data_IF_626431214441
#
_entry.id   IF_626431214441
#
_cell.length_a   1.000
_cell.length_b   1.000
_cell.length_c   1.000
_cell.angle_alpha   90.00
_cell.angle_beta   90.00
_cell.angle_gamma   90.00
#
_symmetry.space_group_name_H-M   'P 1'
#
loop_
_entity.id
_entity.type
_entity.pdbx_description
1 polymer ?
#
# COMPACT_ATOMS: atom_id res chain seq x y z
N UNK A 1 -52.01 22.78 4.71
CA UNK A 1 -52.34 22.98 5.54
C UNK A 1 -51.66 23.86 6.64
N UNK A 2 -51.84 25.03 6.92
CA UNK A 2 -51.23 25.82 8.00
C UNK A 2 -49.90 25.76 8.72
N UNK A 3 -49.18 27.18 7.99
CA UNK A 3 -48.78 27.65 8.80
C UNK A 3 -48.45 28.36 10.28
N UNK A 4 -47.58 28.34 10.94
CA UNK A 4 -47.97 29.64 12.29
C UNK A 4 -45.82 29.61 12.78
N UNK A 5 -45.88 31.08 12.04
CA UNK A 5 -44.92 31.79 11.98
C UNK A 5 -45.27 32.32 13.94
N UNK A 6 -43.66 32.50 14.92
CA UNK A 6 -44.27 33.60 15.78
C UNK A 6 -43.05 34.55 16.08
N UNK A 7 -42.81 35.45 15.11
CA UNK A 7 -41.88 36.19 15.90
C UNK A 7 -42.18 36.71 17.48
N UNK A 8 -40.94 37.21 18.11
CA UNK A 8 -41.47 38.20 18.90
C UNK A 8 -39.87 38.87 19.34
N UNK A 9 -39.82 40.07 19.07
CA UNK A 9 -38.81 41.14 19.31
C UNK A 9 -39.01 41.79 20.85
N UNK A 10 -38.09 42.19 21.63
CA UNK A 10 -38.18 43.02 22.81
C UNK A 10 -36.78 43.94 22.41
N UNK A 11 -37.12 45.25 23.20
CA UNK A 11 -36.61 46.43 22.94
C UNK A 11 -35.59 46.97 23.75
N UNK A 12 -34.47 47.97 23.65
CA UNK A 12 -33.72 48.17 24.30
C UNK A 12 -33.33 49.18 25.29
N UNK A 13 -33.05 49.43 26.16
CA UNK A 13 -32.88 50.51 27.01
C UNK A 13 -31.51 51.00 27.40
N UNK A 14 -31.64 52.28 27.69
CA UNK A 14 -30.51 53.17 27.89
C UNK A 14 -30.04 53.05 29.16
N UNK A 15 -28.41 53.63 29.03
CA UNK A 15 -27.96 54.47 30.23
C UNK A 15 -26.61 54.43 30.55
N UNK A 16 -25.77 55.18 30.06
CA UNK A 16 -24.88 55.99 30.64
C UNK A 16 -23.50 55.83 31.43
N UNK A 17 -22.74 55.79 31.40
CA UNK A 17 -20.81 55.85 32.54
C UNK A 17 -19.86 56.02 31.85
N UNK A 18 -19.35 57.34 31.19
CA UNK A 18 -18.20 57.51 31.21
C UNK A 18 -17.19 57.24 32.37
N UNK A 19 -16.16 56.51 32.61
CA UNK A 19 -15.49 56.31 33.43
C UNK A 19 -14.21 56.12 32.68
N UNK A 20 -13.19 57.14 32.32
CA UNK A 20 -11.67 56.67 31.51
C UNK A 20 -11.01 56.04 32.97
N UNK A 21 -10.28 55.07 32.10
CA UNK A 21 -9.14 54.39 32.78
C UNK A 21 -7.74 54.31 31.63
N UNK A 22 -6.62 54.79 31.62
CA UNK A 22 -5.37 54.58 31.05
C UNK A 22 -5.26 53.61 31.65
N UNK A 23 -4.79 52.07 30.62
CA UNK A 23 -4.18 50.82 30.44
C UNK A 23 -3.23 50.65 29.84
N UNK A 24 -1.42 50.96 30.45
CA UNK A 24 -0.63 50.94 29.99
C UNK A 24 -0.28 50.34 29.04
N UNK A 25 0.10 50.05 27.80
CA UNK A 25 0.45 49.07 26.95
C UNK A 25 1.76 48.32 27.65
N UNK A 26 1.80 47.07 28.17
CA UNK A 26 2.94 46.14 28.42
C UNK A 26 2.97 45.25 27.20
N UNK A 27 3.88 45.41 26.61
CA UNK A 27 4.52 44.52 25.22
C UNK A 27 4.80 43.11 26.11
N UNK A 28 4.09 42.50 25.90
CA UNK A 28 4.64 40.68 26.43
C UNK A 28 4.76 40.67 25.23
N UNK A 29 6.24 40.39 25.19
CA UNK A 29 6.89 39.56 23.61
C UNK A 29 6.67 38.34 24.07
N UNK A 30 5.76 37.27 24.09
CA UNK A 30 5.79 36.37 24.00
C UNK A 30 6.67 35.71 22.83
N UNK A 31 8.11 34.94 23.97
CA UNK A 31 8.64 34.29 22.74
C UNK A 31 8.31 33.28 22.58
N UNK A 32 8.01 32.73 21.68
CA UNK A 32 7.05 31.52 21.23
C UNK A 32 8.64 30.52 21.19
N UNK A 33 9.10 29.42 22.14
CA UNK A 33 9.91 29.10 22.26
C UNK A 33 9.75 27.39 21.59
N UNK A 34 9.30 27.18 20.05
CA UNK A 34 9.45 26.84 19.30
C UNK A 34 9.71 25.63 19.76
N UNK A 35 9.29 24.82 20.53
CA UNK A 35 9.52 23.44 20.32
C UNK A 35 9.77 22.24 19.77
N UNK A 36 11.13 22.20 18.88
CA UNK A 36 11.31 21.36 17.73
C UNK A 36 11.17 19.81 18.51
N UNK A 37 9.64 19.71 18.64
CA UNK A 37 9.15 18.17 18.56
C UNK A 37 10.07 17.45 17.42
N UNK A 38 9.70 15.83 17.60
CA UNK A 38 10.41 15.33 16.38
C UNK A 38 9.24 15.27 15.56
N UNK A 39 9.70 15.98 14.21
CA UNK A 39 8.97 16.49 13.38
C UNK A 39 7.87 15.01 12.51
N UNK A 40 7.07 14.47 12.76
CA UNK A 40 6.64 13.27 12.68
C UNK A 40 6.50 13.79 10.79
N UNK A 41 6.37 12.69 10.14
CA UNK A 41 6.78 12.49 8.84
C UNK A 41 4.87 12.79 8.65
N UNK A 42 4.73 13.15 7.47
CA UNK A 42 3.30 13.31 6.58
C UNK A 42 2.91 11.76 6.63
N UNK A 43 1.32 11.19 7.90
CA UNK A 43 0.35 10.29 7.87
C UNK A 43 -0.14 10.29 6.67
N UNK A 44 -0.58 9.28 5.79
CA UNK A 44 -1.96 9.48 4.95
C UNK A 44 -3.19 9.50 5.63
N UNK A 45 -4.12 10.21 5.91
CA UNK A 45 -5.82 9.66 6.29
C UNK A 45 -5.74 8.92 5.49
N UNK A 46 -7.23 8.07 6.12
CA UNK A 46 -7.58 7.05 6.05
C UNK A 46 -8.45 7.13 4.26
N UNK A 47 -9.00 8.34 3.60
CA UNK A 47 -9.01 8.67 2.40
C UNK A 47 -8.13 8.34 1.36
N UNK A 48 -7.61 8.30 1.78
CA UNK A 48 -5.94 8.08 0.90
C UNK A 48 -5.51 7.06 0.82
N UNK A 49 -5.56 6.14 1.92
CA UNK A 49 -5.14 4.92 2.25
C UNK A 49 -6.09 3.58 1.21
N UNK A 50 -7.22 4.31 0.14
CA UNK A 50 -8.03 3.91 -0.45
C UNK A 50 -7.43 3.32 -2.00
N UNK A 51 -8.35 2.42 -2.98
CA UNK A 51 -8.05 1.87 -4.14
C UNK A 51 -6.70 1.29 -4.31
N UNK A 52 -6.09 1.17 -5.71
CA UNK A 52 -4.93 0.34 -6.01
C UNK A 52 -3.73 0.82 -5.69
N UNK A 53 -3.02 -0.54 -4.40
CA UNK A 53 -1.75 -0.13 -4.35
C UNK A 53 -0.88 -0.84 -4.50
N UNK A 54 -0.44 -0.86 -6.40
CA UNK A 54 0.31 -2.52 -6.78
C UNK A 54 1.84 -2.02 -6.24
N UNK A 55 2.25 -3.43 -5.95
CA UNK A 55 3.51 -3.69 -5.40
C UNK A 55 4.54 -3.67 -6.50
N UNK A 56 5.61 -2.69 -6.73
CA UNK A 56 6.33 -2.65 -7.33
C UNK A 56 7.46 -3.94 -7.46
N UNK A 57 7.85 -3.86 -8.79
CA UNK A 57 8.73 -4.99 -8.84
C UNK A 57 10.62 -4.66 -8.29
N UNK A 58 11.44 -5.04 -8.31
CA UNK A 58 12.85 -4.90 -7.88
C UNK A 58 13.52 -5.28 -9.14
N UNK A 59 13.82 -4.35 -9.75
CA UNK A 59 14.99 -4.65 -10.93
C UNK A 59 16.26 -4.46 -10.64
N UNK A 60 17.41 -4.93 -11.75
CA UNK A 60 18.42 -5.60 -11.08
C UNK A 60 19.64 -5.32 -12.67
N UNK A 61 20.72 -4.95 -12.26
CA UNK A 61 21.41 -4.57 -13.60
C UNK A 61 22.22 -6.00 -13.68
N UNK A 62 22.59 -6.34 -14.99
CA UNK A 62 23.41 -7.44 -15.07
C UNK A 62 23.98 -8.37 -14.35
N UNK A 63 24.77 -7.80 -13.13
CA UNK A 63 25.70 -7.74 -12.07
C UNK A 63 25.07 -8.51 -10.73
N UNK A 64 24.08 -8.86 -11.01
CA UNK A 64 22.84 -8.79 -10.17
C UNK A 64 22.57 -7.58 -8.71
N UNK A 65 23.44 -6.52 -9.11
CA UNK A 65 23.01 -5.32 -8.23
C UNK A 65 21.85 -4.58 -8.43
N UNK A 66 21.18 -4.17 -7.59
CA UNK A 66 19.49 -3.52 -7.39
C UNK A 66 19.89 -2.13 -8.68
N UNK A 67 19.02 -1.95 -9.36
CA UNK A 67 18.78 -0.26 -10.19
C UNK A 67 18.23 0.04 -9.58
N UNK A 68 18.06 1.03 -8.45
CA UNK A 68 17.48 2.00 -7.17
C UNK A 68 17.08 3.01 -8.09
N UNK A 69 17.65 3.27 -9.18
CA UNK A 69 17.38 4.79 -10.24
C UNK A 69 15.87 4.27 -11.13
N UNK A 70 15.83 2.71 -11.43
CA UNK A 70 14.66 2.09 -11.77
C UNK A 70 13.49 2.03 -10.56
N UNK A 71 13.84 1.77 -9.57
CA UNK A 71 12.99 1.95 -8.58
C UNK A 71 12.25 2.88 -8.40
N UNK A 72 13.19 4.28 -8.25
CA UNK A 72 12.51 5.65 -8.62
C UNK A 72 12.04 5.98 -9.82
N UNK A 73 12.02 5.41 -11.31
CA UNK A 73 11.20 5.96 -12.21
C UNK A 73 10.21 4.82 -11.97
N UNK A 74 9.78 3.72 -11.21
CA UNK A 74 8.80 2.88 -11.40
C UNK A 74 7.61 3.58 -10.62
N UNK A 75 8.07 3.90 -9.04
CA UNK A 75 7.30 4.87 -8.52
C UNK A 75 6.75 5.73 -9.06
N UNK A 76 7.54 6.96 -9.47
CA UNK A 76 7.39 8.10 -10.69
C UNK A 76 6.07 7.68 -11.63
N UNK A 77 6.15 6.55 -12.37
CA UNK A 77 4.84 5.68 -13.24
C UNK A 77 3.89 5.78 -12.83
N UNK A 78 4.05 4.68 -11.75
CA UNK A 78 2.84 4.90 -11.35
C UNK A 78 1.72 5.90 -10.40
N UNK A 79 2.70 6.29 -9.88
CA UNK A 79 2.22 8.04 -9.28
C UNK A 79 1.20 8.74 -10.81
N UNK A 80 2.27 8.85 -11.78
CA UNK A 80 1.91 9.64 -13.05
C UNK A 80 0.44 8.86 -13.89
N UNK A 81 0.36 7.12 -13.39
CA UNK A 81 -0.67 6.76 -13.38
C UNK A 81 -1.79 7.14 -13.19
N UNK A 82 -1.85 7.63 -11.92
CA UNK A 82 -2.77 8.01 -11.11
C UNK A 82 -3.56 7.13 -9.95
N UNK A 83 -2.73 6.29 -9.44
CA UNK A 83 -2.58 5.22 -8.72
C UNK A 83 -2.62 6.16 -6.98
N UNK A 84 -3.45 6.09 -6.08
CA UNK A 84 -3.23 6.86 -4.61
C UNK A 84 -2.33 5.96 -3.76
N UNK A 85 -2.13 4.67 -4.02
CA UNK A 85 -0.57 4.45 -3.39
C UNK A 85 0.58 3.66 -4.10
N UNK A 86 1.58 3.15 -3.50
CA UNK A 86 2.27 2.39 -4.33
C UNK A 86 2.89 1.57 -2.99
N UNK A 87 3.38 -0.15 -3.13
CA UNK A 87 3.96 -0.67 -1.99
C UNK A 87 5.62 -1.27 -2.42
N UNK A 88 6.77 -1.05 -1.79
CA UNK A 88 7.51 -1.80 -2.53
C UNK A 88 8.46 -2.98 -0.84
N UNK A 89 8.94 -3.74 -1.33
CA UNK A 89 9.47 -4.83 -0.33
C UNK A 89 8.48 -5.29 0.61
N UNK A 90 7.54 -6.45 -0.65
CA UNK A 90 6.16 -7.16 -0.05
C UNK A 90 6.47 -8.38 -0.62
N UNK A 91 5.87 -8.95 -0.19
CA UNK A 91 6.28 -10.41 -0.23
C UNK A 91 6.26 -11.61 -1.37
N UNK A 92 5.16 -10.71 -2.64
CA UNK A 92 5.31 -10.73 -3.98
C UNK A 92 6.70 -10.22 -4.84
N UNK A 93 7.20 -9.38 -4.26
CA UNK A 93 8.43 -8.98 -4.75
C UNK A 93 9.60 -9.67 -4.04
N UNK A 94 10.01 -9.87 -4.39
CA UNK A 94 11.90 -10.24 -4.23
C UNK A 94 12.35 -10.38 -2.86
N UNK A 95 11.20 -9.94 -2.00
CA UNK A 95 12.07 -9.37 -1.01
C UNK A 95 13.00 -10.62 0.29
N UNK A 96 12.89 -11.53 0.19
CA UNK A 96 13.56 -12.59 0.47
C UNK A 96 14.45 -12.74 -0.04
N UNK A 97 15.13 -12.36 -1.48
CA UNK A 97 16.01 -12.25 -2.25
C UNK A 97 16.93 -11.11 -1.78
N UNK A 98 16.71 -10.36 -1.10
CA UNK A 98 17.36 -8.98 -0.94
C UNK A 98 18.01 -9.18 0.68
N UNK A 99 19.44 -8.60 0.64
CA UNK A 99 20.15 -7.94 1.90
C UNK A 99 18.89 -7.32 3.08
N UNK A 100 19.11 -6.97 4.11
CA UNK A 100 18.80 -5.61 4.74
C UNK A 100 19.77 -4.63 4.41
N UNK A 101 20.34 -4.53 4.11
CA UNK A 101 21.13 -3.37 3.45
C UNK A 101 20.46 -2.52 2.48
N UNK A 102 20.52 -4.02 0.96
CA UNK A 102 19.37 -3.53 0.01
C UNK A 102 18.21 -2.88 0.23
N UNK A 103 17.65 -3.63 1.10
CA UNK A 103 16.13 -2.83 1.84
C UNK A 103 16.45 -1.53 2.16
N UNK A 104 17.23 -1.38 3.50
CA UNK A 104 17.61 0.16 3.57
C UNK A 104 17.64 0.62 2.56
N UNK A 105 18.67 0.69 1.24
CA UNK A 105 18.85 1.68 -0.05
C UNK A 105 17.66 1.96 -0.43
N UNK A 106 16.76 0.75 -0.12
CA UNK A 106 15.87 0.47 -1.55
C UNK A 106 14.62 1.39 -0.58
N UNK A 107 14.47 1.74 0.25
CA UNK A 107 13.16 2.50 1.49
C UNK A 107 13.45 3.89 1.06
N UNK A 108 14.79 4.56 1.04
CA UNK A 108 15.44 5.80 0.83
C UNK A 108 15.19 5.99 -0.39
N UNK A 109 15.52 5.26 -1.46
CA UNK A 109 15.36 5.37 -2.76
C UNK A 109 13.82 5.77 -3.23
N UNK A 110 12.92 4.65 -2.79
CA UNK A 110 11.89 4.89 -2.76
C UNK A 110 11.39 6.29 -1.96
N UNK A 111 11.12 6.66 -1.01
CA UNK A 111 11.25 7.66 -0.30
C UNK A 111 11.30 9.29 -0.90
N UNK A 112 12.68 9.11 -1.76
CA UNK A 112 13.20 10.34 -2.17
C UNK A 112 12.57 10.58 -3.66
N UNK A 113 12.20 9.03 -4.15
CA UNK A 113 11.37 9.11 -5.51
C UNK A 113 10.35 10.28 -5.24
N UNK A 114 9.33 9.82 -4.04
CA UNK A 114 8.37 10.00 -3.81
C UNK A 114 8.10 11.45 -2.94
N UNK A 115 8.91 11.95 -2.83
CA UNK A 115 9.16 13.47 -2.85
C UNK A 115 7.84 14.25 -3.23
N UNK A 116 7.14 15.53 -2.90
CA UNK A 116 6.83 16.50 -3.78
C UNK A 116 5.17 15.71 -4.29
N UNK A 117 5.30 14.25 -4.31
CA UNK A 117 3.94 13.74 -5.11
C UNK A 117 2.92 13.54 -3.48
N UNK A 118 1.78 13.14 -4.52
CA UNK A 118 0.94 12.90 -3.55
C UNK A 118 0.40 11.74 -3.06
N UNK A 119 1.08 10.61 -3.58
CA UNK A 119 1.23 9.20 -3.53
C UNK A 119 1.82 8.90 -2.40
N UNK A 120 0.91 8.05 -1.57
CA UNK A 120 1.46 7.07 -0.67
C UNK A 120 1.81 5.89 -1.08
N UNK A 121 3.63 6.31 -0.27
CA UNK A 121 4.48 4.97 0.02
C UNK A 121 4.33 3.86 1.08
N UNK A 122 3.66 3.19 0.82
CA UNK A 122 3.85 2.17 1.24
C UNK A 122 5.11 0.98 1.81
N UNK A 123 5.70 0.96 2.81
CA UNK A 123 7.39 -0.22 2.76
C UNK A 123 6.83 -1.52 3.47
N UNK A 124 7.26 -2.37 3.24
CA UNK A 124 7.08 -3.74 3.56
C UNK A 124 7.93 -3.98 4.82
N UNK A 125 7.37 -4.01 6.45
CA UNK A 125 8.34 -4.28 7.22
C UNK A 125 7.50 -5.92 7.76
N UNK A 126 8.70 -7.04 6.87
CA UNK A 126 8.41 -8.36 6.99
C UNK A 126 9.47 -8.73 7.64
N UNK A 127 9.39 -9.95 8.53
CA UNK A 127 11.00 -10.47 8.77
C UNK A 127 10.74 -12.35 9.07
N UNK A 128 11.84 -12.53 8.93
CA UNK A 128 11.90 -14.32 9.84
C UNK A 128 11.56 -14.47 10.92
N UNK A 129 11.07 -13.55 11.56
CA UNK A 129 10.77 -13.70 12.82
C UNK A 129 10.53 -11.72 13.25
N UNK A 130 10.03 -11.92 14.36
CA UNK A 130 9.53 -10.37 15.08
C UNK A 130 10.14 -9.79 15.39
N UNK A 131 11.55 -9.47 15.98
CA UNK A 131 12.67 -9.05 16.00
C UNK A 131 12.97 -8.10 14.99
N UNK A 132 13.31 -9.52 14.10
CA UNK A 132 13.35 -8.95 12.20
C UNK A 132 12.48 -7.90 11.45
N UNK A 133 11.08 -8.19 11.71
CA UNK A 133 10.20 -7.27 11.21
C UNK A 133 9.77 -5.99 12.10
N UNK A 134 10.47 -5.59 13.63
CA UNK A 134 10.60 -4.83 14.25
C UNK A 134 11.62 -3.83 13.87
N UNK A 135 12.47 -4.56 13.61
CA UNK A 135 14.15 -3.80 13.14
C UNK A 135 13.68 -2.87 11.58
N UNK A 136 13.00 -3.89 10.92
CA UNK A 136 12.62 -3.06 9.66
C UNK A 136 11.70 -2.02 9.68
N UNK A 137 10.42 -2.48 10.62
CA UNK A 137 9.58 -0.91 10.69
C UNK A 137 10.30 0.26 11.57
N UNK A 138 11.61 -0.22 12.67
CA UNK A 138 12.10 1.10 13.21
C UNK A 138 13.16 1.68 11.81
N UNK A 139 13.40 0.89 11.08
CA UNK A 139 14.15 1.62 10.23
C UNK A 139 13.14 2.46 8.80
N UNK A 140 12.01 1.98 8.43
CA UNK A 140 11.24 2.88 7.68
C UNK A 140 10.97 4.15 8.60
N UNK A 141 10.11 3.97 10.11
CA UNK A 141 10.39 4.93 10.52
C UNK A 141 11.67 6.83 10.42
N UNK A 142 12.81 5.79 10.44
CA UNK A 142 13.66 6.46 10.21
C UNK A 142 13.68 7.35 9.09
N UNK A 143 13.79 6.42 8.10
CA UNK A 143 13.56 7.38 6.54
C UNK A 143 12.32 8.12 6.93
N UNK A 144 10.83 7.73 7.02
CA UNK A 144 10.14 8.95 7.05
C UNK A 144 10.78 10.09 7.89
N UNK A 145 11.25 10.22 8.96
CA UNK A 145 11.44 11.11 9.56
C UNK A 145 12.73 12.43 8.85
N UNK A 146 13.37 11.21 7.75
CA UNK A 146 14.28 12.14 6.67
C UNK A 146 13.53 12.78 6.01
N UNK A 147 12.34 12.12 5.65
CA UNK A 147 11.70 12.57 4.49
C UNK A 147 9.89 13.00 4.57
N UNK A 148 10.39 14.21 5.72
CA UNK A 148 8.88 14.46 6.34
C UNK A 148 7.93 14.69 5.75
N UNK A 149 8.27 14.88 4.20
CA UNK A 149 6.77 15.42 3.30
C UNK A 149 5.93 14.15 2.29
N UNK A 150 6.52 13.02 2.97
CA UNK A 150 6.53 11.90 1.86
C UNK A 150 5.50 11.72 2.58
N UNK A 151 4.35 11.29 2.60
CA UNK A 151 3.22 10.39 2.79
C UNK A 151 3.14 8.44 3.07
N UNK A 152 3.73 8.37 3.98
CA UNK A 152 4.13 6.78 3.91
C UNK A 152 3.36 6.03 4.87
N UNK A 153 3.09 4.64 4.95
CA UNK A 153 2.68 3.01 5.44
C UNK A 153 3.45 2.25 5.59
N UNK A 154 3.30 1.64 6.64
CA UNK A 154 3.97 0.30 6.26
C UNK A 154 2.66 -1.06 5.91
N UNK A 155 3.54 -1.98 5.72
CA UNK A 155 2.40 -3.04 5.57
C UNK A 155 3.19 -4.33 5.55
N UNK A 156 2.92 -5.30 6.76
CA UNK A 156 3.31 -6.18 7.59
C UNK A 156 2.52 -7.32 7.73
N UNK A 157 2.80 -8.82 7.15
CA UNK A 157 2.35 -10.17 7.36
C UNK A 157 2.96 -10.55 9.06
N UNK A 158 1.95 -11.47 9.47
CA UNK A 158 2.43 -12.21 10.62
C UNK A 158 3.54 -12.62 10.29
N UNK A 159 4.78 -12.53 11.17
CA UNK A 159 6.55 -13.22 10.65
C UNK A 159 6.44 -14.56 10.87
N UNK A 160 7.62 -15.70 10.24
CA UNK A 160 7.42 -16.64 10.03
C UNK A 160 7.56 -17.77 11.46
N UNK A 161 7.89 -16.91 12.73
CA UNK A 161 8.41 -17.55 13.74
C UNK A 161 7.25 -17.61 14.90
N UNK A 162 6.01 -17.42 14.49
CA UNK A 162 4.55 -17.42 15.23
C UNK A 162 3.94 -18.49 14.80
N UNK A 163 2.98 -19.06 16.09
CA UNK A 163 2.26 -20.04 15.41
C UNK A 163 0.96 -20.43 15.96
N UNK A 164 0.69 -19.58 16.52
CA UNK A 164 -0.50 -19.13 17.22
C UNK A 164 -1.11 -17.84 16.60
N UNK A 165 -2.77 -17.58 17.17
CA UNK A 165 -3.14 -16.36 17.65
C UNK A 165 -2.58 -15.35 18.29
N UNK A 166 -1.99 -15.80 19.49
CA UNK A 166 -1.34 -15.22 20.84
C UNK A 166 -0.50 -14.80 20.24
N UNK A 167 0.39 -15.35 19.30
CA UNK A 167 2.06 -14.50 19.01
C UNK A 167 1.70 -13.81 17.99
N UNK A 168 0.88 -13.50 16.91
CA UNK A 168 0.74 -12.67 16.26
C UNK A 168 -0.12 -11.32 16.95
N UNK A 169 -0.97 -11.52 18.09
CA UNK A 169 -1.19 -10.48 18.83
C UNK A 169 -0.17 -9.93 19.68
N UNK A 170 0.69 -10.77 19.65
CA UNK A 170 2.20 -10.22 20.51
C UNK A 170 2.26 -9.57 19.74
N UNK A 171 3.59 -10.11 18.93
CA UNK A 171 4.07 -9.32 17.52
C UNK A 171 3.49 -7.99 17.25
N UNK A 172 2.64 -8.11 16.23
CA UNK A 172 1.61 -6.59 16.16
C UNK A 172 1.14 -5.81 17.90
N UNK A 173 0.97 -5.91 18.68
CA UNK A 173 1.55 -5.12 19.56
C UNK A 173 2.43 -4.41 20.15
N UNK A 174 3.39 -5.61 19.58
CA UNK A 174 5.02 -4.82 19.66
C UNK A 174 5.40 -3.96 18.62
N UNK A 175 4.73 -4.63 17.25
CA UNK A 175 5.06 -3.53 15.62
C UNK A 175 4.39 -2.01 16.30
N UNK A 176 3.16 -2.11 17.03
CA UNK A 176 2.45 -0.68 17.35
C UNK A 176 3.07 0.26 18.03
N UNK A 177 4.11 -0.26 19.41
CA UNK A 177 5.00 0.32 20.06
C UNK A 177 6.21 1.21 19.10
N UNK A 178 6.65 0.51 17.79
CA UNK A 178 7.72 0.82 16.92
C UNK A 178 7.40 1.64 16.03
N UNK A 179 5.91 1.51 15.21
CA UNK A 179 5.23 2.09 14.41
C UNK A 179 4.37 3.37 14.82
N UNK A 180 4.78 4.79 14.03
CA UNK A 180 4.73 6.01 14.13
C UNK A 180 3.24 5.89 12.89
N UNK A 181 3.19 5.23 12.13
CA UNK A 181 2.48 5.79 11.39
C UNK A 181 1.36 4.76 10.43
N UNK A 182 0.29 4.50 9.66
CA UNK A 182 -0.35 3.35 9.47
C UNK A 182 0.50 2.16 8.96
N UNK A 183 -0.08 1.04 9.67
CA UNK A 183 -0.18 -0.32 9.19
C UNK A 183 -0.78 -1.11 8.38
N UNK A 184 -0.90 -1.80 7.12
CA UNK A 184 -2.00 -2.26 6.58
C UNK A 184 -1.58 -3.65 7.03
N UNK A 185 -2.27 -4.79 8.03
CA UNK A 185 -2.72 -5.79 7.95
C UNK A 185 -2.66 -6.91 6.96
N UNK A 186 -1.09 -7.30 6.44
CA UNK A 186 -1.34 -8.59 5.72
C UNK A 186 -2.01 -10.13 6.05
N UNK A 187 -3.20 -10.80 5.55
CA UNK A 187 -3.66 -11.57 6.38
C UNK A 187 -3.44 -13.02 5.96
N UNK A 188 -2.19 -12.70 5.17
CA UNK A 188 -1.62 -14.08 4.56
C UNK A 188 -0.98 -14.82 5.23
N UNK A 189 -1.77 -16.61 5.61
CA UNK A 189 -1.26 -17.16 6.63
C UNK A 189 -0.35 -18.43 5.48
N UNK A 190 0.68 -19.22 6.04
CA UNK A 190 1.44 -20.04 5.35
C UNK A 190 1.28 -21.15 6.04
N UNK A 191 1.92 -22.16 5.61
CA UNK A 191 1.35 -23.68 6.69
C UNK A 191 1.90 -23.73 8.14
N UNK A 192 2.89 -23.14 8.48
CA UNK A 192 3.31 -22.97 9.89
C UNK A 192 2.89 -21.00 10.58
N UNK A 193 2.56 -20.56 9.98
CA UNK A 193 2.01 -19.50 10.38
C UNK A 193 0.28 -19.02 10.19
N UNK A 194 -0.37 -19.13 11.15
CA UNK A 194 -1.69 -19.43 11.32
C UNK A 194 -2.24 -17.53 10.29
N UNK A 195 -3.68 -17.89 9.87
CA UNK A 195 -4.30 -16.56 9.28
C UNK A 195 -4.78 -15.95 10.40
N UNK A 196 -4.60 -14.47 10.66
CA UNK A 196 -5.26 -13.62 11.59
C UNK A 196 -6.98 -14.04 12.44
N UNK A 197 -7.18 -13.73 12.81
CA UNK A 197 -8.75 -13.91 12.95
C UNK A 197 -9.66 -12.45 12.93
N UNK A 198 -10.79 -12.28 12.12
CA UNK A 198 -11.68 -11.31 11.96
C UNK A 198 -11.60 -10.41 13.21
N UNK A 199 -11.66 -11.13 14.33
CA UNK A 199 -11.67 -10.49 15.88
C UNK A 199 -10.53 -10.42 16.18
N UNK A 200 -9.31 -10.58 16.02
CA UNK A 200 -7.82 -10.15 16.60
C UNK A 200 -7.82 -9.14 15.50
N UNK A 201 -8.00 -8.99 14.40
CA UNK A 201 -7.95 -7.10 13.77
C UNK A 201 -8.75 -6.53 14.08
N UNK A 202 -9.80 -6.57 14.34
CA UNK A 202 -10.45 -5.42 15.09
C UNK A 202 -10.33 -5.19 16.48
N UNK A 203 -9.76 -6.35 17.01
CA UNK A 203 -8.97 -5.67 18.60
C UNK A 203 -7.78 -5.24 18.17
N UNK A 204 -7.09 -5.15 17.70
CA UNK A 204 -5.91 -4.57 17.82
C UNK A 204 -6.21 -3.04 16.79
N UNK A 205 -6.78 -3.17 15.76
CA UNK A 205 -7.29 -2.22 15.43
C UNK A 205 -8.23 -0.69 16.72
N UNK A 206 -8.57 -1.41 17.63
CA UNK A 206 -9.67 -0.84 18.66
C UNK A 206 -8.51 -0.49 19.70
N UNK A 207 -7.60 -1.28 19.58
CA UNK A 207 -6.11 -0.73 21.03
C UNK A 207 -5.56 0.24 20.16
N UNK A 208 -5.11 0.40 19.20
CA UNK A 208 -4.30 0.79 18.27
C UNK A 208 -4.80 2.07 17.19
N UNK A 209 -5.54 2.50 17.59
CA UNK A 209 -6.60 3.26 16.74
C UNK A 209 -5.64 3.94 15.45
N UNK A 210 -4.45 4.61 16.01
CA UNK A 210 -4.03 5.82 14.84
C UNK A 210 -2.53 4.50 14.01
N UNK A 211 -2.21 3.55 13.94
CA UNK A 211 -1.37 2.29 13.97
C UNK A 211 -2.74 1.68 12.62
N UNK A 212 -3.30 0.55 13.32
CA UNK A 212 -3.95 -0.11 12.65
C UNK A 212 -5.44 0.05 12.13
N UNK A 213 -6.07 -0.60 11.50
CA UNK A 213 -7.42 -0.63 11.14
C UNK A 213 -7.87 -0.52 9.28
N UNK A 214 -6.31 -0.73 8.66
CA UNK A 214 -6.04 -1.15 7.40
C UNK A 214 -5.63 -2.99 7.20
N UNK A 215 -6.48 -3.45 6.00
CA UNK A 215 -6.48 -4.66 6.36
C UNK A 215 -6.28 -5.28 4.70
N UNK A 216 -5.27 -5.76 3.84
CA UNK A 216 -5.02 -6.57 2.84
C UNK A 216 -5.57 -8.08 3.37
N UNK A 217 -6.63 -8.03 2.89
CA UNK A 217 -7.97 -9.74 2.69
C UNK A 217 -6.68 -10.44 1.86
N UNK A 218 -6.19 -11.64 2.43
CA UNK A 218 -5.29 -12.89 1.44
C UNK A 218 -6.18 -14.14 2.45
N UNK A 219 -6.83 -14.02 2.73
CA UNK A 219 -7.18 -15.83 3.31
C UNK A 219 -8.12 -16.30 2.30
N UNK A 220 -7.91 -18.00 2.39
CA UNK A 220 -7.99 -18.88 1.17
C UNK A 220 -9.01 -19.03 0.81
N UNK A 221 -10.02 -18.92 -0.60
CA UNK A 221 -11.02 -19.02 -1.34
C UNK A 221 -12.30 -18.13 -0.60
N UNK A 222 -13.10 -18.65 -0.38
CA UNK A 222 -14.84 -18.69 -0.46
C UNK A 222 -14.27 -17.56 1.42
N UNK A 223 -13.44 -18.08 2.17
CA UNK A 223 -12.99 -17.31 3.62
C UNK A 223 -13.02 -15.61 3.17
N UNK A 224 -12.15 -15.27 2.07
CA UNK A 224 -11.77 -14.39 2.21
C UNK A 224 -12.91 -13.10 1.89
N UNK A 225 -14.05 -13.34 1.06
CA UNK A 225 -15.27 -12.53 1.01
C UNK A 225 -15.80 -13.03 2.17
N UNK A 226 -16.43 -13.67 2.94
CA UNK A 226 -16.88 -13.84 3.96
C UNK A 226 -16.37 -12.57 5.69
N UNK A 227 -14.93 -13.04 5.30
CA UNK A 227 -13.63 -11.63 6.10
C UNK A 227 -13.74 -10.72 6.27
N UNK A 228 -14.28 -10.31 4.38
CA UNK A 228 -13.92 -8.96 3.93
C UNK A 228 -15.26 -8.36 4.38
N UNK A 229 -16.72 -8.80 4.42
CA UNK A 229 -17.83 -8.46 4.70
C UNK A 229 -17.97 -8.22 6.31
N UNK A 230 -17.25 -9.23 7.31
CA UNK A 230 -17.20 -8.83 8.44
C UNK A 230 -16.14 -7.82 8.85
N UNK A 231 -15.11 -7.57 8.17
CA UNK A 231 -14.13 -6.33 8.55
C UNK A 231 -14.81 -5.15 7.79
N UNK A 232 -15.48 -5.32 7.15
CA UNK A 232 -16.39 -3.89 6.71
C UNK A 232 -17.61 -3.64 7.44
N UNK A 233 -18.02 -4.89 7.93
CA UNK A 233 -18.99 -4.32 9.33
C UNK A 233 -18.67 -3.84 10.32
N UNK A 234 -17.45 -4.22 10.17
CA UNK A 234 -16.44 -3.63 11.89
C UNK A 234 -16.07 -1.84 11.75
N UNK A 235 -16.56 -1.39 10.78
CA UNK A 235 -16.15 0.36 10.50
C UNK A 235 -16.87 0.86 11.40
N UNK A 236 -16.19 1.90 12.18
CA UNK A 236 -15.05 3.03 11.74
C UNK A 236 -13.64 2.25 12.53
N UNK A 237 -13.92 1.20 13.27
CA UNK A 237 -12.47 0.68 13.47
C UNK A 237 -11.64 0.03 12.71
N UNK A 238 -12.04 -0.56 11.91
CA UNK A 238 -11.36 -1.02 10.36
C UNK A 238 -11.60 0.01 9.58
N UNK A 239 -10.90 0.65 8.86
CA UNK A 239 -11.07 1.70 8.22
C UNK A 239 -11.04 1.33 6.53
N UNK A 240 -10.38 0.58 5.86
CA UNK A 240 -10.34 0.25 4.57
C UNK A 240 -10.17 -1.31 5.04
N UNK A 241 -10.79 -1.99 4.09
CA UNK A 241 -10.53 -3.27 3.47
C UNK A 241 -9.61 -3.49 2.35
N UNK A 242 -8.49 -4.26 1.70
CA UNK A 242 -8.31 -4.11 0.85
C UNK A 242 -7.97 -5.76 0.16
N UNK A 243 -8.48 -5.66 -1.14
CA UNK A 243 -8.42 -6.83 -1.91
C UNK A 243 -6.86 -7.56 -1.93
N UNK A 244 -6.59 -8.58 -1.86
CA UNK A 244 -5.48 -9.23 -1.99
C UNK A 244 -5.93 -10.38 -3.53
N UNK A 245 -4.52 -10.94 -3.19
CA UNK A 245 -4.89 -12.47 -4.36
C UNK A 245 -4.76 -11.86 -5.83
N UNK A 246 -3.76 -11.02 -6.26
CA UNK A 246 -3.75 -10.46 -7.32
C UNK A 246 -5.06 -9.70 -7.80
N UNK A 247 -5.92 -9.27 -7.17
CA UNK A 247 -6.95 -8.65 -7.22
C UNK A 247 -8.01 -9.65 -8.04
N UNK A 248 -8.12 -10.48 -8.01
CA UNK A 248 -8.79 -11.71 -9.55
C UNK A 248 -9.93 -11.81 -9.17
N UNK A 249 -10.56 -11.41 -7.94
CA UNK A 249 -12.12 -11.11 -7.53
C UNK A 249 -12.57 -9.27 -7.01
N UNK A 250 -11.29 -8.42 -8.02
CA UNK A 250 -11.78 -7.06 -6.68
C UNK A 250 -13.14 -6.12 -7.33
N UNK A 251 -13.47 -6.78 -8.58
CA UNK A 251 -14.75 -5.63 -8.86
C UNK A 251 -15.75 -6.12 -8.22
N UNK A 252 -16.07 -7.77 -7.54
CA UNK A 252 -17.11 -8.46 -7.06
C UNK A 252 -16.67 -7.89 -5.32
N UNK A 253 -15.45 -8.36 -5.09
CA UNK A 253 -15.50 -7.54 -3.68
C UNK A 253 -15.68 -5.86 -3.63
N UNK A 254 -15.34 -4.99 -4.15
CA UNK A 254 -15.41 -3.80 -4.53
C UNK A 254 -17.46 -3.85 -4.41
N UNK A 255 -18.25 -4.27 -5.21
CA UNK A 255 -19.50 -4.27 -4.88
C UNK A 255 -20.14 -4.96 -4.05
N UNK A 256 -19.68 -6.12 -3.84
CA UNK A 256 -20.64 -6.36 -2.68
C UNK A 256 -19.84 -7.08 -1.20
N UNK A 257 -18.64 -6.73 -1.06
CA UNK A 257 -17.97 -6.90 0.34
C UNK A 257 -17.87 -5.96 1.05
N UNK A 258 -17.93 -4.64 0.88
CA UNK A 258 -17.32 -3.38 1.27
C UNK A 258 -16.24 -3.09 1.18
N UNK A 259 -14.90 -3.89 0.42
CA UNK A 259 -13.49 -3.66 -0.13
C UNK A 259 -13.40 -2.19 -0.67
N UNK A 260 -12.47 -1.58 -0.26
CA UNK A 260 -11.95 -0.25 -1.01
C UNK A 260 -10.76 -0.30 -1.71
N UNK A 261 -10.11 -0.88 -1.45
CA UNK A 261 -8.84 -0.97 -2.44
C UNK A 261 -8.07 -1.93 -2.77
N UNK A 262 -6.95 -2.33 -3.05
CA UNK A 262 -6.46 -3.29 -3.97
C UNK A 262 -5.09 -3.41 -3.60
N UNK A 263 -4.38 -4.49 -3.17
CA UNK A 263 -3.16 -4.33 -3.15
C UNK A 263 -2.58 -6.27 -4.02
N UNK A 264 -1.82 -5.33 -5.19
CA UNK A 264 -1.37 -6.39 -5.83
C UNK A 264 -0.18 -6.29 -6.58
N UNK A 265 0.21 -7.46 -6.87
CA UNK A 265 1.81 -7.37 -8.07
C UNK A 265 1.80 -7.16 -9.07
N UNK A 266 0.66 -6.69 -9.50
CA UNK A 266 0.50 -6.00 -10.81
C UNK A 266 0.45 -4.48 -11.08
N UNK A 267 2.03 -4.20 -10.92
CA UNK A 267 2.69 -2.84 -10.74
C UNK A 267 2.43 -2.42 -12.13
N UNK A 268 2.84 -3.16 -13.44
CA UNK A 268 3.08 -3.45 -14.78
C UNK A 268 1.48 -2.72 -15.47
N UNK A 269 0.73 -3.12 -15.04
CA UNK A 269 -1.02 -2.58 -15.28
C UNK A 269 -1.78 -1.70 -14.61
N UNK A 270 -0.83 -0.18 -13.63
CA UNK A 270 -1.02 0.53 -12.92
C UNK A 270 -1.70 2.01 -13.80
N UNK A 271 -1.99 2.05 -14.91
CA UNK A 271 -2.91 2.63 -15.87
C UNK A 271 -3.97 2.00 -15.72
N UNK A 272 -4.12 0.63 -15.92
CA UNK A 272 -5.61 -0.09 -16.11
C UNK A 272 -6.35 0.06 -14.65
N UNK A 273 -5.40 -0.21 -13.16
CA UNK A 273 -5.71 -0.23 -12.38
C UNK A 273 -6.21 1.39 -11.71
N UNK A 274 -5.51 1.99 -12.40
CA UNK A 274 -6.37 3.66 -11.51
C UNK A 274 -7.33 4.37 -12.08
N UNK A 275 -7.35 3.92 -13.96
CA UNK A 275 -8.72 3.75 -14.52
C UNK A 275 -9.92 3.02 -14.11
N UNK A 276 -9.91 1.90 -13.60
CA UNK A 276 -10.66 1.00 -13.04
C UNK A 276 -11.28 1.80 -11.74
N UNK A 277 -10.15 2.27 -11.13
CA UNK A 277 -10.56 3.12 -9.78
C UNK A 277 -11.53 4.32 -9.77
N UNK A 278 -11.09 5.14 -10.92
CA UNK A 278 -11.64 6.37 -11.16
C UNK A 278 -12.52 6.29 -11.22
N UNK A 279 -13.27 5.05 -12.57
CA UNK A 279 -14.40 4.91 -12.27
C UNK A 279 -15.85 4.42 -11.39
N UNK A 280 -14.92 3.01 -10.52
CA UNK A 280 -16.04 3.03 -9.18
C UNK A 280 -16.20 4.37 -8.40
N UNK A 281 -15.14 4.83 -8.22
CA UNK A 281 -15.09 6.25 -7.33
C UNK A 281 -16.23 7.54 -7.83
N UNK A 282 -16.02 7.53 -8.99
CA UNK A 282 -17.16 8.19 -9.77
C UNK A 282 -18.34 7.97 -10.06
N UNK A 283 -18.50 6.61 -9.29
CA UNK A 283 -19.86 6.28 -9.24
C UNK A 283 -20.53 4.83 -10.69
N UNK A 284 -19.38 5.22 -11.49
CA UNK A 284 -19.84 3.99 -12.23
C UNK A 284 -19.93 2.52 -12.29
N UNK A 285 -20.92 1.86 -12.12
CA UNK A 285 -21.26 0.59 -11.89
C UNK A 285 -21.21 -0.63 -13.19
N UNK A 286 -21.76 0.08 -14.27
CA UNK A 286 -22.42 -0.53 -15.58
C UNK A 286 -21.40 -0.70 -16.47
N UNK A 287 -21.30 -0.98 -17.72
CA UNK A 287 -20.37 -1.53 -18.72
C UNK A 287 -18.76 -0.99 -18.61
N UNK A 288 -18.29 0.24 -18.50
CA UNK A 288 -17.12 0.90 -18.64
C UNK A 288 -16.50 0.02 -17.32
N UNK A 289 -16.84 0.29 -16.33
CA UNK A 289 -16.17 -0.72 -15.07
C UNK A 289 -15.78 -2.27 -14.94
N UNK A 290 -16.91 -2.69 -15.92
CA UNK A 290 -16.93 -4.21 -16.45
C UNK A 290 -15.84 -4.56 -17.01
N UNK A 291 -15.76 -3.49 -18.00
CA UNK A 291 -14.64 -3.41 -19.35
C UNK A 291 -13.43 -3.51 -19.20
N UNK A 292 -13.23 -2.00 -17.81
CA UNK A 292 -11.89 -2.10 -17.33
C UNK A 292 -11.75 -3.04 -16.56
N UNK A 293 -12.39 -3.62 -15.23
CA UNK A 293 -11.75 -4.92 -14.87
C UNK A 293 -11.94 -6.13 -16.40
N UNK A 294 -12.21 -6.31 -16.73
CA UNK A 294 -11.86 -7.20 -18.04
C UNK A 294 -10.51 -7.31 -18.87
N UNK A 295 -10.43 -5.61 -18.62
CA UNK A 295 -8.98 -5.65 -19.45
C UNK A 295 -7.79 -5.68 -18.28
N UNK A 296 -7.86 -5.46 -16.85
CA UNK A 296 -6.85 -6.23 -15.89
C UNK A 296 -6.82 -7.43 -15.84
N UNK A 297 -8.32 -7.80 -15.93
CA UNK A 297 -8.38 -9.81 -15.77
C UNK A 297 -7.40 -10.16 -16.69
N UNK A 298 -7.46 -9.73 -18.46
CA UNK A 298 -6.83 -10.06 -19.63
C UNK A 298 -5.37 -10.46 -19.21
N UNK A 299 -4.66 -8.77 -19.06
CA UNK A 299 -3.50 -8.66 -18.23
C UNK A 299 -3.06 -9.16 -17.36
N UNK A 300 -4.07 -9.61 -16.07
CA UNK A 300 -3.35 -10.80 -15.13
C UNK A 300 -3.30 -12.08 -15.46
N UNK A 301 -4.08 -12.51 -15.95
CA UNK A 301 -4.09 -13.97 -16.68
C UNK A 301 -2.63 -14.54 -17.62
N UNK A 302 -1.74 -13.60 -17.50
CA UNK A 302 -0.30 -13.80 -18.39
C UNK A 302 0.50 -15.18 -17.38
N UNK A 303 -0.26 -15.40 -16.90
CA UNK A 303 0.67 -17.15 -15.45
C UNK A 303 1.60 -17.28 -16.30
N UNK A 304 1.05 -17.71 -17.70
CA UNK A 304 1.86 -19.22 -18.47
C UNK A 304 3.21 -18.19 -19.19
N UNK A 305 3.69 -17.20 -19.07
CA UNK A 305 4.66 -16.86 -19.68
C UNK A 305 5.74 -17.03 -18.82
N UNK A 306 7.50 -16.90 -19.60
CA UNK A 306 8.20 -17.34 -18.48
C UNK A 306 8.44 -16.17 -17.96
N UNK A 307 8.97 -17.08 -16.46
CA UNK A 307 9.29 -16.42 -15.35
C UNK A 307 8.04 -15.88 -14.54
N UNK A 308 6.73 -16.05 -14.99
CA UNK A 308 5.29 -15.80 -14.50
C UNK A 308 5.18 -14.42 -13.74
N UNK A 309 5.00 -13.97 -12.28
CA UNK A 309 4.24 -13.36 -12.09
C UNK A 309 5.79 -12.32 -11.80
N UNK A 310 6.95 -12.58 -12.09
CA UNK A 310 8.30 -11.87 -12.03
C UNK A 310 8.93 -11.71 -13.28
N UNK A 311 8.27 -12.25 -13.94
CA UNK A 311 9.18 -12.02 -15.74
C UNK A 311 7.77 -11.75 -16.59
N UNK A 312 6.49 -11.37 -17.35
CA UNK A 312 6.04 -10.83 -17.88
C UNK A 312 6.01 -9.28 -17.99
N UNK A 313 5.51 -9.10 -16.62
CA UNK A 313 5.17 -7.42 -16.11
C UNK A 313 7.04 -6.62 -16.22
N UNK A 314 7.64 -7.58 -16.18
CA UNK A 314 9.57 -6.63 -16.83
C UNK A 314 9.16 -6.44 -18.11
N UNK A 315 8.47 -6.96 -19.22
CA UNK A 315 8.89 -6.59 -20.39
C UNK A 315 7.70 -5.45 -20.69
N UNK A 316 6.47 -5.32 -20.04
CA UNK A 316 5.31 -4.04 -19.86
C UNK A 316 7.02 -2.65 -19.42
N UNK A 317 7.04 -3.41 -18.51
CA UNK A 317 7.71 -2.15 -17.40
C UNK A 317 8.54 -1.47 -18.29
N UNK A 318 9.31 -2.12 -19.39
CA UNK A 318 10.63 -2.23 -20.50
C UNK A 318 10.16 -1.61 -21.48
N UNK A 319 8.94 -1.88 -22.19
CA UNK A 319 8.57 -1.22 -22.97
C UNK A 319 7.93 0.52 -22.59
N UNK A 320 7.74 0.46 -21.27
CA UNK A 320 7.44 2.05 -20.41
C UNK A 320 8.59 2.39 -20.81
N UNK A 321 9.85 2.04 -20.64
CA UNK A 321 11.02 2.60 -20.37
C UNK A 321 11.19 3.25 -18.74
N UNK A 322 10.32 2.18 -18.28
CA UNK A 322 10.88 2.07 -16.42
C UNK A 322 11.76 1.46 -16.30
N UNK A 323 11.98 0.33 -16.86
CA UNK A 323 13.05 -0.72 -16.62
C UNK A 323 13.65 -0.66 -18.06
N UNK A 324 15.44 -0.81 -17.67
CA UNK A 324 16.18 -0.90 -18.81
C UNK A 324 16.39 -2.40 -19.17
N UNK A 325 16.29 -3.08 -18.13
CA UNK A 325 16.39 -4.37 -19.24
C UNK A 325 15.11 -5.47 -17.98
N UNK A 326 14.96 -6.75 -18.64
CA UNK A 326 14.07 -8.28 -17.60
C UNK A 326 14.93 -9.04 -17.01
N UNK A 327 15.96 -8.58 -16.25
CA UNK A 327 16.77 -9.02 -15.40
C UNK A 327 15.85 -9.63 -14.04
N UNK A 328 16.25 -10.73 -13.49
CA UNK A 328 15.17 -10.59 -11.93
C UNK A 328 15.86 -11.73 -11.37
N UNK A 329 15.93 -11.85 -9.83
CA UNK A 329 16.72 -12.46 -9.26
C UNK A 329 16.03 -13.83 -8.70
N UNK A 330 16.17 -14.73 -8.70
CA UNK A 330 14.86 -15.76 -8.54
C UNK A 330 15.24 -17.32 -8.05
N UNK A 331 14.35 -17.74 -7.05
CA UNK A 331 15.02 -18.30 -5.86
C UNK A 331 15.91 -19.61 -6.80
N UNK A 332 16.71 -20.07 -6.51
CA UNK A 332 17.38 -21.63 -6.73
C UNK A 332 16.86 -22.16 -6.41
N UNK A 333 16.33 -23.87 -7.31
CA UNK A 333 15.38 -24.73 -7.43
C UNK A 333 15.52 -25.33 -5.92
N UNK A 334 16.67 -25.41 -5.25
CA UNK A 334 16.82 -25.82 -4.22
C UNK A 334 16.16 -25.68 -2.82
N UNK A 335 15.37 -24.42 -3.00
CA UNK A 335 15.06 -23.57 -1.87
C UNK A 335 13.37 -23.31 -2.28
N UNK A 336 12.65 -24.09 -3.35
CA UNK A 336 11.32 -23.69 -3.45
C UNK A 336 10.57 -24.53 -2.48
N UNK A 337 11.58 -25.39 -2.06
CA UNK A 337 10.85 -26.57 -1.37
C UNK A 337 10.08 -26.18 -0.15
N UNK A 338 10.66 -25.18 1.02
CA UNK A 338 10.36 -24.87 2.57
C UNK A 338 9.41 -23.96 2.28
N UNK A 339 8.15 -23.79 2.80
CA UNK A 339 7.15 -22.89 2.75
C UNK A 339 7.67 -21.77 3.49
N UNK A 340 7.87 -20.34 2.31
CA UNK A 340 7.37 -19.19 2.58
C UNK A 340 8.53 -18.67 3.84
N UNK A 341 9.88 -19.00 4.13
CA UNK A 341 10.24 -18.09 5.17
C UNK A 341 11.02 -16.70 4.41
N UNK A 342 10.23 -15.57 5.33
CA UNK A 342 10.27 -14.16 4.63
C UNK A 342 12.53 -13.91 5.11
N UNK A 343 12.85 -14.53 5.56
CA UNK A 343 13.93 -14.78 6.14
C UNK A 343 14.97 -13.96 4.35
N UNK A 344 15.82 -13.15 5.42
CA UNK A 344 17.05 -12.22 4.28
C UNK A 344 17.78 -13.01 3.49
N UNK A 345 18.04 -12.51 2.37
CA UNK A 345 19.83 -13.27 1.41
C UNK A 345 19.35 -14.74 1.09
N UNK A 346 18.12 -14.94 0.76
CA UNK A 346 18.28 -16.42 0.07
C UNK A 346 18.89 -16.39 -1.05
N UNK A 347 19.40 -17.67 -1.20
CA UNK A 347 19.97 -18.03 -2.63
C UNK A 347 19.22 -18.10 -3.44
N UNK A 348 19.95 -17.04 -4.63
CA UNK A 348 19.06 -16.95 -5.55
C UNK A 348 20.10 -16.75 -7.17
N UNK A 349 19.51 -17.03 -8.26
CA UNK A 349 20.01 -16.81 -9.63
C UNK A 349 19.42 -16.03 -10.64
N UNK A 350 20.38 -14.89 -10.92
CA UNK A 350 19.52 -14.02 -12.14
C UNK A 350 19.52 -14.77 -13.36
N UNK A 351 18.39 -14.54 -13.55
CA UNK A 351 17.50 -14.63 -14.89
C UNK A 351 17.01 -13.58 -15.63
N UNK A 352 17.53 -13.69 -16.96
CA UNK A 352 16.85 -12.70 -17.79
C UNK A 352 15.39 -13.31 -18.69
N UNK A 353 14.27 -12.63 -18.24
CA UNK A 353 13.46 -12.95 -19.43
C UNK A 353 13.31 -13.31 -20.94
N UNK A 354 13.16 -14.70 -21.04
CA UNK A 354 13.63 -14.76 -22.94
C UNK A 354 11.94 -15.52 -23.07
N UNK A 355 11.67 -14.19 -24.52
CA UNK A 355 10.36 -14.70 -24.89
C UNK A 355 10.52 -14.83 -26.42
N UNK A 356 10.09 -16.06 -26.71
CA UNK A 356 10.04 -16.51 -28.00
C UNK A 356 8.52 -15.17 -28.57
N UNK A 357 9.18 -15.47 -30.50
CA UNK A 357 8.86 -14.74 -31.51
C UNK A 357 7.34 -14.60 -31.25
N UNK A 358 6.27 -15.42 -31.01
CA UNK A 358 4.93 -15.91 -30.81
C UNK A 358 4.85 -14.90 -29.16
N UNK A 359 5.08 -15.41 -28.46
CA UNK A 359 5.06 -14.37 -26.74
C UNK A 359 5.79 -13.61 -27.05
N UNK A 360 6.21 -12.78 -27.53
CA UNK A 360 6.89 -11.23 -27.73
C UNK A 360 5.70 -10.75 -28.76
N UNK A 361 4.63 -11.44 -30.12
CA UNK A 361 4.16 -10.79 -30.52
C UNK A 361 2.51 -10.78 -30.03
N UNK A 362 2.51 -11.65 -28.83
CA UNK A 362 0.85 -11.57 -28.36
C UNK A 362 0.88 -10.63 -27.33
N UNK A 363 2.23 -10.56 -26.40
CA UNK A 363 2.30 -9.54 -25.14
C UNK A 363 2.52 -8.09 -26.16
N UNK A 364 3.10 -7.79 -27.36
CA UNK A 364 2.94 -6.47 -27.45
C UNK A 364 1.45 -6.39 -28.36
N UNK A 365 0.58 -6.67 -29.03
CA UNK A 365 -0.25 -6.85 -29.06
C UNK A 365 -1.41 -6.22 -28.00
N UNK A 366 -1.09 -7.16 -26.37
CA UNK A 366 -1.98 -6.65 -25.53
C UNK A 366 -1.58 -5.69 -24.60
N UNK A 367 -0.21 -5.44 -24.75
CA UNK A 367 0.56 -3.62 -24.58
C UNK A 367 -0.89 -2.69 -25.62
N UNK A 368 -0.23 -2.97 -26.96
CA UNK A 368 -1.37 -2.26 -27.78
C UNK A 368 -3.00 -1.96 -27.32
N UNK A 369 -3.67 -2.67 -27.19
CA UNK A 369 -4.73 -3.33 -26.27
C UNK A 369 -5.24 -2.06 -24.95
N UNK A 370 -3.84 -2.28 -24.24
CA UNK A 370 -3.71 -1.58 -23.16
C UNK A 370 -3.98 -0.30 -23.24
N UNK A 371 -2.72 0.00 -24.05
CA UNK A 371 -2.66 1.41 -24.11
C UNK A 371 -3.94 2.21 -24.73
N UNK A 372 -4.39 1.29 -25.80
CA UNK A 372 -5.34 1.69 -26.74
C UNK A 372 -6.97 2.25 -25.61
N UNK A 373 -6.94 1.19 -24.50
CA UNK A 373 -8.03 1.21 -23.43
C UNK A 373 -7.90 2.24 -22.89
N UNK A 374 -6.53 2.91 -22.23
CA UNK A 374 -6.12 3.76 -21.08
C UNK A 374 -6.62 5.02 -21.89
N UNK A 375 -6.13 4.90 -23.12
CA UNK A 375 -6.42 6.62 -24.10
C UNK A 375 -7.55 6.86 -24.32
N UNK A 376 -8.97 6.19 -24.05
CA UNK A 376 -10.23 6.26 -24.14
C UNK A 376 -10.57 6.71 -22.86
#
# INVERSE_FOLDING_TARGET
MKRISVLRAFPPGPGSGLVGAVVAFGSFIFLLLLTNGPVLGAVPTPQEMRGPFPIMSTTYFEDGSIDYEGLKRQLKWVDESGCPGVIWCQSNDAIDLLTTEEKLRGFEACAQAAEGRKIVLTLGANGANTAQMLEIAAAIERVAERHPGVKMAIISRPPDDVRTEADIEQAWNELAQVAKRPVIFQTYGTPTTPTPSVALLVRLAANHPAIYGYVKEEAKGYSAVERMVELSAAKPVIKTVMAGWGGWQWLIQLRQCGCEGLVTERCAFAPVLAKLWRLYESGERGLPLTEAYAMFRLLSDQRNFPAGLRGYPLYFLEKEGVFRNRVSRQYSKSQVTEGGSFGTNKAWKLVTVKLTPLQRQELDALYQDMLSFVAK
#
